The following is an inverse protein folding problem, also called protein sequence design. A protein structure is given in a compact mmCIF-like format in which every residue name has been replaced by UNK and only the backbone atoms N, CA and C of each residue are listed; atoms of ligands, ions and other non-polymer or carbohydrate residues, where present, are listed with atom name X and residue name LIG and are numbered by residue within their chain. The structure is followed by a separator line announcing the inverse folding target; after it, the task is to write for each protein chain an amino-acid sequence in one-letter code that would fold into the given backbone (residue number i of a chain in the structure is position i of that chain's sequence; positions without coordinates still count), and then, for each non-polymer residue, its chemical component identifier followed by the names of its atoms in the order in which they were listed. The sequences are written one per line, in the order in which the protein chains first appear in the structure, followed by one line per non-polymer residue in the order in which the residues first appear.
data_IF_889379494462
#
_entry.id   IF_889379494462
#
_cell.length_a   1.000
_cell.length_b   1.000
_cell.length_c   1.000
_cell.angle_alpha   90.00
_cell.angle_beta   90.00
_cell.angle_gamma   90.00
#
_symmetry.space_group_name_H-M   'P 1'
#
loop_
_entity.id
_entity.type
_entity.pdbx_description
1 polymer ?
#
# COMPACT_ATOMS: atom_id res chain seq x y z
N UNK A 1 -1.30 19.66 -15.71
CA UNK A 1 -2.85 19.31 -15.40
C UNK A 1 -2.34 17.90 -15.58
N UNK A 2 -2.66 17.09 -14.44
CA UNK A 2 -2.44 15.65 -13.93
C UNK A 2 -3.79 15.08 -14.53
N UNK A 3 -3.88 14.26 -15.70
CA UNK A 3 -5.06 13.53 -16.12
C UNK A 3 -5.80 12.40 -15.07
N UNK A 4 -7.30 12.82 -14.61
CA UNK A 4 -7.74 12.08 -13.54
C UNK A 4 -7.53 10.02 -14.04
N UNK A 5 -7.14 10.20 -15.45
CA UNK A 5 -7.14 8.79 -16.02
C UNK A 5 -6.29 8.25 -16.12
N UNK A 6 -5.10 8.46 -15.39
CA UNK A 6 -3.49 7.64 -15.35
C UNK A 6 -3.68 7.17 -14.32
N UNK A 7 -4.54 5.98 -14.04
CA UNK A 7 -4.54 4.75 -12.66
C UNK A 7 -2.53 5.06 -12.79
N UNK A 8 -2.33 5.35 -11.41
CA UNK A 8 -1.31 4.80 -10.69
C UNK A 8 -1.09 3.34 -11.14
N UNK A 9 -0.15 2.90 -12.63
CA UNK A 9 -0.25 1.44 -12.73
C UNK A 9 0.54 0.52 -11.90
N UNK A 10 1.58 0.94 -11.53
CA UNK A 10 2.12 0.04 -9.72
C UNK A 10 3.79 0.82 -9.84
N UNK A 11 4.50 0.55 -8.48
CA UNK A 11 5.61 0.70 -7.79
C UNK A 11 5.98 -0.18 -7.88
N UNK A 12 7.29 -0.03 -7.95
CA UNK A 12 8.69 -1.01 -8.34
C UNK A 12 9.40 -0.73 -6.77
N UNK A 13 9.97 -1.38 -6.39
CA UNK A 13 11.07 -1.70 -5.53
C UNK A 13 11.49 -2.55 -5.20
N UNK A 14 13.05 -2.00 -5.23
CA UNK A 14 14.37 -2.53 -5.04
C UNK A 14 15.43 -2.47 -4.15
N UNK A 15 15.21 -3.82 -3.21
CA UNK A 15 16.38 -4.14 -2.14
C UNK A 15 17.73 -4.07 -2.79
N UNK A 16 18.64 -3.22 -3.04
CA UNK A 16 20.07 -3.50 -2.87
C UNK A 16 21.20 -4.35 -2.56
N UNK A 17 20.28 -4.80 -1.00
CA UNK A 17 20.92 -5.76 -0.42
C UNK A 17 20.82 -7.23 -0.49
N UNK A 18 19.72 -7.61 -1.02
CA UNK A 18 19.02 -8.78 -0.92
C UNK A 18 19.40 -9.35 -2.74
N UNK A 19 19.57 -8.69 -3.41
CA UNK A 19 19.79 -9.14 -4.79
C UNK A 19 18.81 -8.68 -5.57
N UNK A 20 18.39 -7.71 -6.50
CA UNK A 20 17.40 -7.60 -7.64
C UNK A 20 15.78 -8.15 -7.34
N UNK A 21 15.59 -7.86 -5.90
CA UNK A 21 13.90 -8.56 -5.92
C UNK A 21 12.97 -7.36 -5.85
N UNK A 22 12.95 -7.30 -7.18
CA UNK A 22 11.74 -6.22 -7.44
C UNK A 22 10.08 -6.49 -6.70
N UNK A 23 9.45 -5.15 -5.88
CA UNK A 23 8.72 -6.19 -5.10
C UNK A 23 7.81 -4.97 -5.98
N UNK A 24 6.44 -5.08 -6.71
CA UNK A 24 5.30 -4.58 -7.14
C UNK A 24 4.29 -4.11 -6.33
N UNK A 25 4.30 -3.22 -6.27
CA UNK A 25 3.18 -2.95 -5.62
C UNK A 25 1.80 -1.89 -6.22
N UNK A 26 0.97 -2.38 -6.22
CA UNK A 26 -0.32 -1.92 -6.82
C UNK A 26 -1.55 -0.98 -5.89
N UNK A 27 -1.31 0.17 -6.29
CA UNK A 27 -2.43 1.12 -5.27
C UNK A 27 -3.54 0.54 -5.84
N UNK A 28 -4.60 -0.06 -4.07
CA UNK A 28 -6.36 -0.77 -4.62
C UNK A 28 -7.10 0.89 -4.31
N UNK A 29 -6.93 1.83 -3.91
CA UNK A 29 -7.37 2.80 -4.06
C UNK A 29 -6.81 4.28 -3.33
N UNK A 30 -6.75 5.37 -4.04
CA UNK A 30 -6.03 6.66 -3.36
C UNK A 30 -6.69 7.21 -3.69
N UNK A 31 -6.31 8.52 -2.54
CA UNK A 31 -6.66 9.87 -2.48
C UNK A 31 -5.73 10.58 -2.49
N UNK A 32 -5.41 10.98 -2.96
CA UNK A 32 -4.00 11.93 -3.23
C UNK A 32 -3.54 13.05 -2.14
N UNK A 33 -4.84 14.05 -1.43
CA UNK A 33 -5.01 14.85 -0.31
C UNK A 33 -4.97 14.07 0.84
N UNK A 34 -4.99 12.71 1.26
CA UNK A 34 -5.44 11.98 2.33
C UNK A 34 -5.06 10.94 2.55
N UNK A 35 -5.29 9.91 1.37
CA UNK A 35 -4.52 8.01 1.99
C UNK A 35 -4.62 7.64 0.49
N UNK A 36 -3.12 6.55 0.56
CA UNK A 36 -3.10 5.42 -0.09
C UNK A 36 -3.07 4.12 0.63
N UNK A 37 -3.95 3.14 -0.18
CA UNK A 37 -4.29 1.93 0.26
C UNK A 37 -3.57 0.91 -0.83
N UNK A 38 -2.82 0.56 -0.78
CA UNK A 38 -1.85 -0.10 -1.37
C UNK A 38 -1.71 -1.43 -1.57
N UNK A 39 -2.00 -2.62 -1.74
CA UNK A 39 -1.24 -3.72 -1.57
C UNK A 39 0.21 -4.45 -3.06
N UNK A 40 0.89 -5.01 -2.34
CA UNK A 40 2.13 -5.73 -3.54
C UNK A 40 2.47 -7.29 -3.19
N UNK A 41 2.71 -7.96 -3.93
CA UNK A 41 2.74 -9.47 -3.68
C UNK A 41 4.21 -9.84 -4.73
N UNK A 42 5.06 -10.71 -3.84
CA UNK A 42 6.47 -10.74 -4.80
C UNK A 42 6.45 -12.37 -4.34
N UNK A 43 6.97 -13.33 -5.20
CA UNK A 43 7.10 -14.57 -5.83
C UNK A 43 8.52 -14.83 -5.29
N UNK A 44 8.46 -15.55 -4.34
CA UNK A 44 9.85 -16.05 -3.53
C UNK A 44 9.92 -17.56 -3.36
N UNK A 45 9.94 -18.11 -4.84
CA UNK A 45 10.31 -19.69 -4.91
C UNK A 45 9.06 -19.96 -5.02
N UNK A 46 9.38 -21.18 -4.10
CA UNK A 46 7.73 -21.65 -3.95
C UNK A 46 6.77 -20.86 -2.82
N UNK A 47 7.08 -19.41 -2.68
CA UNK A 47 5.97 -19.07 -1.60
C UNK A 47 5.52 -17.77 -2.36
N UNK A 48 4.25 -17.20 -2.04
CA UNK A 48 3.65 -15.79 -2.33
C UNK A 48 4.09 -14.65 -1.13
N UNK A 49 4.64 -13.98 -1.07
CA UNK A 49 4.74 -12.62 0.27
C UNK A 49 3.76 -11.64 -0.27
N UNK A 50 1.99 -11.54 0.07
CA UNK A 50 1.72 -10.56 0.08
C UNK A 50 2.10 -9.80 1.39
N UNK A 51 2.21 -8.32 0.60
CA UNK A 51 1.65 -7.31 1.58
C UNK A 51 1.12 -5.80 1.79
N UNK A 52 0.40 -5.51 2.40
CA UNK A 52 -0.57 -4.37 2.60
C UNK A 52 0.48 -3.16 3.06
N UNK A 53 0.24 -2.04 2.62
CA UNK A 53 0.23 -0.76 3.46
C UNK A 53 -0.87 0.44 3.14
N UNK A 54 -1.07 0.77 4.22
CA UNK A 54 -2.12 1.97 3.70
C UNK A 54 -1.07 3.25 4.93
N UNK A 55 -0.72 4.29 3.50
CA UNK A 55 0.26 5.67 3.89
C UNK A 55 -1.15 6.92 3.82
N UNK A 56 -0.72 7.59 5.13
CA UNK A 56 -1.74 8.85 5.63
C UNK A 56 -0.66 9.64 4.80
N UNK A 57 -1.67 10.83 4.35
CA UNK A 57 -0.88 12.48 4.97
C UNK A 57 -0.42 13.13 5.64
N UNK A 58 -1.06 12.58 7.31
CA UNK A 58 -0.69 13.26 8.19
C UNK A 58 -0.68 12.40 9.18
N UNK A 59 0.12 12.29 10.19
CA UNK A 59 1.07 11.66 11.67
C UNK A 59 -0.31 10.49 12.09
N UNK A 60 -1.52 11.42 11.57
CA UNK A 60 -2.91 10.68 12.19
C UNK A 60 -3.46 9.82 11.22
N UNK A 61 -3.80 8.51 11.60
CA UNK A 61 -4.83 7.82 11.08
C UNK A 61 -5.52 8.60 10.31
N UNK A 62 -6.75 8.07 9.36
CA UNK A 62 -7.89 8.57 8.76
C UNK A 62 -8.99 8.47 9.36
N UNK A 63 -9.68 8.91 9.41
CA UNK A 63 -10.96 8.11 9.81
C UNK A 63 -11.74 7.63 9.01
N UNK A 64 -12.44 6.32 9.46
CA UNK A 64 -12.54 5.44 8.08
C UNK A 64 -12.08 4.87 7.41
N UNK A 65 -10.41 4.81 7.48
CA UNK A 65 -9.28 4.02 6.47
C UNK A 65 -9.68 2.82 6.63
N UNK A 66 -10.27 2.11 7.77
CA UNK A 66 -10.44 0.43 8.10
C UNK A 66 -11.85 0.60 6.86
N UNK A 67 -13.00 1.15 6.70
CA UNK A 67 -13.60 0.84 5.82
C UNK A 67 -13.45 0.41 4.55
N UNK A 68 -12.46 2.23 4.24
CA UNK A 68 -12.05 2.07 2.81
C UNK A 68 -11.26 1.19 2.25
N UNK A 69 -10.28 0.71 3.19
CA UNK A 69 -9.13 -1.09 2.98
C UNK A 69 -10.56 -2.02 2.96
N UNK A 70 -11.46 -2.17 3.13
CA UNK A 70 -12.48 -3.05 3.27
C UNK A 70 -13.41 -3.36 1.74
N UNK A 71 -13.33 -1.76 1.28
CA UNK A 71 -14.04 -1.75 0.02
C UNK A 71 -13.24 -1.80 -0.73
N UNK A 72 -12.24 -1.41 -0.69
CA UNK A 72 -10.36 -1.44 -1.87
C UNK A 72 -10.01 -3.21 -2.15
N UNK A 73 -10.13 -3.19 -0.73
CA UNK A 73 -9.77 -5.38 -1.16
C UNK A 73 -10.61 -5.89 -1.30
N UNK A 74 -12.07 -5.86 -1.48
CA UNK A 74 -12.99 -6.17 -1.71
C UNK A 74 -13.47 -6.83 -2.83
N UNK A 75 -13.36 -5.22 -3.85
CA UNK A 75 -13.04 -4.81 -5.39
C UNK A 75 -12.02 -5.85 -6.05
N UNK A 76 -11.18 -6.72 -5.52
CA UNK A 76 -10.04 -7.15 -6.10
C UNK A 76 -10.18 -9.04 -5.47
N UNK A 77 -11.18 -9.33 -4.84
CA UNK A 77 -11.38 -10.53 -4.18
C UNK A 77 -10.03 -10.45 -3.26
N UNK A 78 -9.52 -9.81 -2.71
CA UNK A 78 -8.36 -10.03 -1.86
C UNK A 78 -9.22 -10.06 -0.21
N UNK A 79 -8.17 -10.89 0.32
CA UNK A 79 -8.59 -11.07 1.66
C UNK A 79 -7.39 -9.83 2.44
N UNK A 80 -8.26 -9.46 3.60
CA UNK A 80 -8.05 -8.20 3.94
C UNK A 80 -7.10 -9.04 5.12
N UNK A 81 -6.09 -8.15 5.31
CA UNK A 81 -4.40 -8.67 5.97
C UNK A 81 -4.94 -8.08 7.61
N UNK A 82 -4.23 -8.67 8.96
CA UNK A 82 -4.10 -7.99 9.63
C UNK A 82 -2.88 -6.90 9.47
N UNK A 83 -3.35 -5.49 10.12
CA UNK A 83 -2.43 -4.63 10.23
C UNK A 83 -2.25 -4.10 11.47
N UNK A 84 -1.09 -2.87 11.39
CA UNK A 84 -0.07 -2.73 12.22
C UNK A 84 -0.40 -1.46 12.29
N UNK A 85 -0.55 -0.51 13.03
CA UNK A 85 -0.27 1.31 13.12
C UNK A 85 0.87 1.52 13.38
N UNK A 86 1.79 2.30 12.86
CA UNK A 86 3.22 2.73 13.44
C UNK A 86 3.54 3.97 13.86
N UNK A 87 3.75 4.23 15.14
CA UNK A 87 3.59 5.34 15.81
C UNK A 87 4.75 6.00 15.33
N UNK A 88 4.53 7.22 14.40
CA UNK A 88 5.19 8.02 13.80
C UNK A 88 6.13 9.26 14.50
N UNK A 89 5.25 9.12 15.80
CA UNK A 89 5.79 10.46 16.50
C UNK A 89 7.90 10.45 16.94
N UNK A 90 8.41 9.21 16.87
CA UNK A 90 9.66 9.00 17.05
C UNK A 90 10.39 9.61 15.93
N UNK A 91 9.77 9.50 14.33
CA UNK A 91 10.77 9.51 13.26
C UNK A 91 10.79 10.63 12.70
N UNK A 92 10.02 11.97 13.37
CA UNK A 92 10.00 13.28 13.07
C UNK A 92 10.73 13.88 14.38
N UNK A 93 11.81 14.07 13.99
CA UNK A 93 13.06 14.90 15.10
C UNK A 93 13.32 15.94 14.52
#
# INVERSE_FOLDING_TARGET
MVNPNSKAQFFNYVFPMVGNIGKEYFPLSINYRRYAIVWGCENRSDKHIETAWIFSRRSKKPRRIEALQRDAYAKYNLTVPEMYDHNLSLCIA
#
